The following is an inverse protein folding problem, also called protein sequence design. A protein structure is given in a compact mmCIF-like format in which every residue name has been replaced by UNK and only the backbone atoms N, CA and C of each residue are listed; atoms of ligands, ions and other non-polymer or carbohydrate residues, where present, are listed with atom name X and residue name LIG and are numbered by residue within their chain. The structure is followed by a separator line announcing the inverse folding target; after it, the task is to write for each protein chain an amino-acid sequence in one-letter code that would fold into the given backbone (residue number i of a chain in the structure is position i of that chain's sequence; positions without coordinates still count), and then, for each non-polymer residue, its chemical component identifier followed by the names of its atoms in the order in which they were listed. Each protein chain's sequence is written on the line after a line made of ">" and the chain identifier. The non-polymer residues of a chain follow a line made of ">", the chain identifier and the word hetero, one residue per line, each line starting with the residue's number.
data_IF_852603120785
#
_entry.id   IF_852603120785
#
_cell.length_a   1.000
_cell.length_b   1.000
_cell.length_c   1.000
_cell.angle_alpha   90.00
_cell.angle_beta   90.00
_cell.angle_gamma   90.00
#
_symmetry.space_group_name_H-M   'P 1'
#
loop_
_entity.id
_entity.type
_entity.pdbx_description
1 polymer ?
#
# COMPACT_ATOMS: atom_id res chain seq x y z
N UNK A 1 3.39 4.70 3.88
CA UNK A 1 4.03 5.62 3.66
C UNK A 1 5.16 6.51 4.42
N UNK A 2 4.50 6.55 5.54
CA UNK A 2 5.32 7.22 7.04
C UNK A 2 6.96 6.13 7.71
N UNK A 3 6.41 5.12 7.44
CA UNK A 3 7.59 4.15 7.78
C UNK A 3 8.49 4.00 6.52
N UNK A 4 8.20 4.00 5.19
CA UNK A 4 9.33 4.05 4.16
C UNK A 4 9.91 5.48 4.00
N UNK A 5 9.16 6.20 4.64
CA UNK A 5 9.58 7.82 4.46
C UNK A 5 10.92 7.79 5.43
N UNK A 6 10.87 7.37 6.64
CA UNK A 6 11.67 7.29 7.63
C UNK A 6 12.71 6.41 7.22
N UNK A 7 12.76 5.46 6.35
CA UNK A 7 13.92 4.01 6.38
C UNK A 7 14.53 4.95 5.20
N UNK A 8 13.65 5.68 4.12
CA UNK A 8 14.85 5.55 3.06
C UNK A 8 14.56 7.52 2.17
N UNK A 9 14.09 8.72 2.79
CA UNK A 9 13.41 9.28 2.58
C UNK A 9 12.91 9.50 0.92
N UNK A 10 11.79 8.48 0.71
CA UNK A 10 11.24 8.44 -0.08
C UNK A 10 9.41 8.35 0.21
N UNK A 11 8.82 9.33 -0.55
CA UNK A 11 7.53 9.60 -0.35
C UNK A 11 6.67 8.48 -1.26
N UNK A 12 6.19 7.62 -0.98
CA UNK A 12 6.37 6.09 -2.22
C UNK A 12 4.57 5.52 -1.05
N UNK A 13 3.80 5.36 -1.30
CA UNK A 13 2.90 4.33 -1.33
C UNK A 13 2.41 2.75 -1.98
N UNK A 14 2.23 1.63 -1.89
CA UNK A 14 1.74 0.83 -2.57
C UNK A 14 -0.18 0.85 -2.94
N UNK A 15 -0.63 0.11 -3.64
CA UNK A 15 -1.58 0.23 -4.72
C UNK A 15 -2.63 -0.34 -3.49
N UNK A 16 -2.56 -0.82 -2.77
CA UNK A 16 -3.62 -1.96 -1.36
C UNK A 16 -3.49 -0.63 -0.42
N UNK A 17 -2.39 0.23 0.03
CA UNK A 17 -2.82 0.54 1.48
C UNK A 17 -3.47 2.14 0.23
N UNK A 18 -3.20 2.83 -0.70
CA UNK A 18 -3.42 3.64 -1.49
C UNK A 18 -5.18 3.47 -2.19
N UNK A 19 -5.46 2.45 -2.05
CA UNK A 19 -7.14 2.00 -2.24
C UNK A 19 -7.94 2.10 -0.63
N UNK A 20 -7.21 2.37 -0.13
CA UNK A 20 -8.15 2.52 1.32
C UNK A 20 -8.46 4.02 1.91
N UNK A 21 -7.60 5.04 0.83
CA UNK A 21 -7.37 6.49 0.92
C UNK A 21 -8.72 7.37 0.66
N UNK A 22 -9.78 6.55 -0.45
CA UNK A 22 -10.49 7.09 -1.45
C UNK A 22 -10.22 8.09 -2.43
N UNK A 23 -9.00 8.22 -2.13
CA UNK A 23 -8.77 9.08 -3.02
C UNK A 23 -7.41 8.54 -4.77
N UNK A 24 -7.53 7.11 -4.80
CA UNK A 24 -7.31 6.87 -5.70
C UNK A 24 -8.61 6.11 -6.78
N UNK A 25 -8.42 5.78 -8.00
CA UNK A 25 -8.70 5.45 -9.19
C UNK A 25 -8.49 3.91 -8.85
N UNK A 26 -9.48 2.78 -8.89
CA UNK A 26 -8.97 1.88 -8.42
C UNK A 26 -8.47 1.30 -10.21
N UNK A 27 -9.08 1.42 -11.11
CA UNK A 27 -8.92 1.49 -12.63
C UNK A 27 -7.08 1.93 -13.11
N UNK A 28 -7.00 3.21 -12.87
CA UNK A 28 -5.79 3.58 -13.04
C UNK A 28 -4.54 3.39 -12.30
N UNK A 29 -5.04 2.99 -11.45
CA UNK A 29 -4.21 3.09 -10.00
C UNK A 29 -3.47 4.12 -9.80
N UNK A 30 -4.08 5.52 -9.72
CA UNK A 30 -3.55 6.73 -9.47
C UNK A 30 -4.47 7.76 -8.84
N UNK A 31 -3.77 8.36 -8.23
CA UNK A 31 -4.80 9.65 -7.89
C UNK A 31 -5.97 10.19 -8.51
N UNK A 32 -7.08 10.21 -7.91
CA UNK A 32 -7.88 10.70 -8.64
C UNK A 32 -8.36 12.39 -8.45
N UNK A 33 -7.60 13.64 -9.32
CA UNK A 33 -7.02 14.59 -9.26
C UNK A 33 -9.07 15.40 -8.77
N UNK A 34 -10.01 14.60 -9.69
CA UNK A 34 -11.23 15.28 -8.95
C UNK A 34 -11.95 14.82 -7.37
N UNK A 35 -11.66 14.04 -6.75
CA UNK A 35 -12.06 13.41 -5.70
C UNK A 35 -10.99 13.93 -4.67
N UNK A 36 -9.51 14.37 -5.52
CA UNK A 36 -9.08 15.00 -4.67
C UNK A 36 -9.24 16.77 -4.34
N UNK A 37 -9.30 17.18 -5.71
CA UNK A 37 -10.35 18.68 -5.27
C UNK A 37 -11.61 18.75 -4.82
N UNK A 38 -12.68 18.31 -4.16
CA UNK A 38 -13.76 17.71 -3.68
C UNK A 38 -12.99 17.46 -2.20
N UNK A 39 -12.55 16.98 -1.95
CA UNK A 39 -11.68 16.89 -0.13
C UNK A 39 -11.11 18.15 -0.06
N UNK A 40 -10.09 19.07 -1.04
CA UNK A 40 -9.63 19.91 -0.89
C UNK A 40 -7.93 19.21 -0.59
N UNK A 41 -7.62 18.56 -1.35
CA UNK A 41 -6.26 17.39 -1.02
C UNK A 41 -5.22 18.01 -1.88
N UNK A 42 -4.42 18.52 -2.09
CA UNK A 42 -3.39 18.46 -3.55
C UNK A 42 -2.58 17.40 -3.74
N UNK A 43 -2.89 16.73 -4.86
CA UNK A 43 -2.20 15.55 -5.56
C UNK A 43 -0.61 15.67 -5.18
N UNK A 44 0.04 16.93 -5.32
CA UNK A 44 1.26 16.79 -5.20
C UNK A 44 2.14 16.67 -4.16
N UNK A 45 0.93 16.34 -2.83
CA UNK A 45 1.31 16.68 -1.26
C UNK A 45 0.99 14.67 -1.34
N UNK A 46 0.44 14.06 -2.68
CA UNK A 46 0.19 12.63 -2.03
C UNK A 46 1.74 11.59 -2.60
N UNK A 47 1.80 10.72 -1.47
CA UNK A 47 2.91 9.89 -1.69
C UNK A 47 2.83 9.15 -3.64
N UNK A 48 3.74 8.79 -4.13
CA UNK A 48 4.02 8.51 -5.97
C UNK A 48 3.13 7.00 -5.50
N UNK A 49 2.15 6.25 -6.06
CA UNK A 49 1.60 5.04 -6.01
C UNK A 49 2.46 4.54 -7.07
N UNK A 50 3.24 2.94 -6.28
CA UNK A 50 3.93 1.97 -6.89
C UNK A 50 3.39 0.33 -6.44
N UNK A 51 3.80 -0.25 -6.94
CA UNK A 51 3.45 -2.08 -6.88
C UNK A 51 3.61 -2.35 -5.24
N UNK A 52 2.75 -3.48 -5.10
CA UNK A 52 3.45 -3.73 -3.85
C UNK A 52 4.60 -4.49 -3.62
N UNK A 53 5.29 -4.89 -4.94
CA UNK A 53 6.22 -5.81 -4.75
C UNK A 53 7.22 -5.61 -6.10
N UNK A 54 8.12 -4.70 -5.57
CA UNK A 54 9.31 -4.14 -6.52
C UNK A 54 10.57 -3.57 -5.49
N UNK A 55 11.84 -3.47 -6.16
CA UNK A 55 12.43 -2.86 -5.11
C UNK A 55 12.32 -1.21 -5.08
N UNK A 56 11.80 -0.68 -4.10
CA UNK A 56 11.34 1.18 -3.86
C UNK A 56 12.71 2.15 -3.71
N UNK A 57 13.69 1.26 -2.96
CA UNK A 57 14.91 2.13 -2.16
C UNK A 57 15.51 1.49 -1.29
N UNK A 58 16.81 1.67 -1.05
CA UNK A 58 17.35 0.79 0.19
C UNK A 58 17.40 2.34 1.01
N UNK A 59 17.78 1.71 2.55
CA UNK A 59 17.20 2.14 3.90
C UNK A 59 18.75 3.08 3.67
N UNK A 60 18.42 4.37 4.35
CA UNK A 60 19.55 5.54 4.01
C UNK A 60 20.08 5.28 5.33
N UNK A 61 20.01 4.87 6.38
CA UNK A 61 20.94 4.84 7.73
C UNK A 61 20.36 3.98 8.76
N UNK A 62 21.18 3.78 9.91
CA UNK A 62 21.07 2.89 10.44
C UNK A 62 21.98 1.76 10.56
N UNK A 63 21.36 0.74 11.07
CA UNK A 63 22.10 -0.57 11.12
C UNK A 63 21.75 -1.13 10.41
N UNK A 64 20.47 -1.37 9.55
CA UNK A 64 20.08 -1.65 7.98
C UNK A 64 20.27 -0.75 6.71
N UNK A 65 21.31 0.08 6.73
CA UNK A 65 22.00 0.78 5.67
C UNK A 65 22.17 0.06 4.55
N UNK A 66 21.45 0.26 3.44
CA UNK A 66 21.87 -0.45 2.45
C UNK A 66 21.41 -1.72 1.78
N UNK A 67 20.13 -1.98 3.07
CA UNK A 67 19.54 -2.76 2.51
C UNK A 67 18.13 -2.81 1.92
N UNK A 68 18.02 -3.63 0.85
CA UNK A 68 16.33 -2.57 -0.04
C UNK A 68 15.25 -3.11 0.55
N UNK A 69 14.55 -2.06 0.88
CA UNK A 69 12.97 -2.18 0.99
C UNK A 69 11.98 -2.85 -0.88
N UNK A 70 11.68 -4.21 -0.70
CA UNK A 70 11.23 -4.84 -2.00
C UNK A 70 9.56 -4.97 -1.45
N UNK A 71 8.74 -4.56 -0.26
CA UNK A 71 7.82 -4.65 -0.06
C UNK A 71 6.54 -3.97 0.57
N UNK A 72 5.26 -3.79 0.00
CA UNK A 72 4.50 -2.98 1.06
C UNK A 72 2.96 -2.89 0.73
N UNK A 73 2.19 -3.37 1.47
CA UNK A 73 0.64 -4.00 1.60
C UNK A 73 0.27 -3.10 2.38
N UNK A 74 -1.11 -2.99 2.70
CA UNK A 74 -1.92 -3.15 3.70
C UNK A 74 -2.15 -4.52 4.48
N UNK A 75 -2.14 -4.46 5.58
CA UNK A 75 -2.33 -5.30 6.98
C UNK A 75 -3.12 -6.54 6.39
N UNK A 76 -4.35 -5.75 6.40
CA UNK A 76 -5.26 -7.09 5.87
C UNK A 76 -4.93 -7.90 4.18
N UNK A 77 -4.54 -7.06 3.02
CA UNK A 77 -3.73 -7.44 1.67
C UNK A 77 -2.60 -8.42 2.42
N UNK A 78 -1.95 -7.79 2.74
CA UNK A 78 -0.45 -8.83 3.67
C UNK A 78 -1.16 -10.19 3.98
N UNK A 79 -1.83 -9.87 5.15
CA UNK A 79 -2.59 -11.20 6.04
C UNK A 79 -3.11 -12.10 4.68
N UNK A 80 -4.20 -11.71 3.54
CA UNK A 80 -4.57 -12.66 2.83
C UNK A 80 -3.31 -13.04 2.00
N UNK A 81 -2.27 -12.16 1.36
CA UNK A 81 -1.08 -12.99 0.85
C UNK A 81 -0.21 -13.73 1.77
N UNK A 82 0.21 -13.60 2.83
CA UNK A 82 0.56 -14.97 3.75
C UNK A 82 0.08 -15.83 4.09
N UNK A 83 -1.73 -16.04 3.90
CA UNK A 83 -2.26 -17.34 3.44
C UNK A 83 -2.17 -18.00 2.38
N UNK A 84 -1.48 -17.41 1.55
CA UNK A 84 -1.38 -17.87 -0.19
C UNK A 84 -2.60 -18.39 -0.68
N UNK A 85 -3.38 -16.99 -0.36
CA UNK A 85 -4.51 -16.73 -0.89
C UNK A 85 -4.49 -16.07 -2.62
N UNK A 86 -3.73 -16.92 -3.46
CA UNK A 86 -2.96 -16.33 -4.95
C UNK A 86 -4.08 -16.81 -5.52
N UNK A 87 -5.11 -17.43 -5.58
CA UNK A 87 -6.14 -17.96 -6.63
C UNK A 87 -7.55 -17.25 -6.58
N UNK A 88 -7.95 -16.49 -7.69
CA UNK A 88 -9.18 -15.78 -7.52
C UNK A 88 -10.55 -17.23 -7.34
N UNK A 89 -10.97 -16.21 -6.07
CA UNK A 89 -11.48 -17.40 -5.28
C UNK A 89 -11.49 -17.89 -3.46
N UNK A 90 -9.96 -17.80 -3.36
CA UNK A 90 -9.40 -17.98 -2.09
C UNK A 90 -9.56 -16.63 -1.60
N UNK A 91 -10.15 -17.23 -0.39
CA UNK A 91 -10.68 -15.92 0.73
C UNK A 91 -10.14 -16.18 2.16
N UNK A 92 -9.88 -15.23 2.81
CA UNK A 92 -9.06 -14.69 4.09
C UNK A 92 -10.43 -13.96 5.16
N UNK A 93 -10.09 -14.68 6.45
CA UNK A 93 -10.70 -14.18 7.84
C UNK A 93 -10.20 -13.97 8.62
N UNK A 94 -9.87 -12.90 9.02
CA UNK A 94 -9.53 -11.96 10.70
C UNK A 94 -9.96 -12.12 11.53
N UNK A 95 -10.32 -12.65 12.72
CA UNK A 95 -10.76 -13.19 13.55
C UNK A 95 -10.08 -11.94 15.03
N UNK A 96 -10.85 -11.29 15.24
CA UNK A 96 -10.34 -10.48 16.17
C UNK A 96 -11.47 -9.52 16.70
N UNK A 97 -11.60 -8.33 17.99
CA UNK A 97 -12.42 -7.86 18.16
C UNK A 97 -13.57 -7.29 17.11
N UNK A 98 -13.17 -7.27 16.23
CA UNK A 98 -13.45 -7.10 14.73
C UNK A 98 -13.65 -8.28 13.52
N UNK A 99 -13.83 -8.08 12.35
CA UNK A 99 -14.07 -9.66 11.55
C UNK A 99 -13.94 -8.95 10.17
N UNK A 100 -12.76 -8.88 9.26
CA UNK A 100 -12.51 -8.55 8.05
C UNK A 100 -12.03 -10.05 7.37
N UNK A 101 -13.32 -10.07 6.38
CA UNK A 101 -13.29 -11.09 5.39
C UNK A 101 -12.92 -10.17 4.07
N UNK A 102 -11.81 -11.36 3.34
CA UNK A 102 -10.94 -10.78 2.01
C UNK A 102 -11.28 -11.68 1.40
N UNK A 103 -11.46 -11.58 0.00
CA UNK A 103 -12.15 -12.61 -1.28
C UNK A 103 -10.68 -12.09 -1.99
N UNK A 104 -9.84 -12.95 -2.75
CA UNK A 104 -9.10 -12.77 -4.22
C UNK A 104 -10.16 -12.86 -5.05
N UNK A 105 -10.32 -11.70 -6.14
CA UNK A 105 -11.29 -12.31 -7.41
C UNK A 105 -10.20 -11.49 -8.63
#
# INVERSE_FOLDING_TARGET
>A
SWVLWNLTGQHLTDVTNASRTMLMDLRTLQWDGRICAEFGVPTAMLPQIRSSSEVYAEISSGPLAGVPVGGILGDQQAATFGQACLSPGDAKNTYGTGNFMLLNT
#
